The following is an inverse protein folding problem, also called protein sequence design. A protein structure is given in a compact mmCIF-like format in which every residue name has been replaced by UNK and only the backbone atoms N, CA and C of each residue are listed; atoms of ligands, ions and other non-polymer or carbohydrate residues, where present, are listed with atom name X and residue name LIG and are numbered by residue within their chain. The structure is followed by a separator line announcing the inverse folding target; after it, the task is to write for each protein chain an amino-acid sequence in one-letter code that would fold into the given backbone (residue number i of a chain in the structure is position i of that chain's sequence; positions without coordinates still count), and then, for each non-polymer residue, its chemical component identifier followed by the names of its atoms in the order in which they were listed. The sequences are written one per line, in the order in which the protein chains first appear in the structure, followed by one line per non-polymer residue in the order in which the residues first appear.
data_IF_212308121364
#
_entry.id   IF_212308121364
#
_cell.length_a   1.000
_cell.length_b   1.000
_cell.length_c   1.000
_cell.angle_alpha   90.00
_cell.angle_beta   90.00
_cell.angle_gamma   90.00
#
_symmetry.space_group_name_H-M   'P 1'
#
loop_
_entity.id
_entity.type
_entity.pdbx_description
1 polymer ?
#
# COMPACT_ATOMS: atom_id res chain seq x y z
N UNK A 1 -16.21 -23.81 -12.80
CA UNK A 1 -16.55 -24.78 -11.17
C UNK A 1 -15.04 -24.75 -10.50
N UNK A 2 -15.35 -24.61 -9.17
CA UNK A 2 -14.46 -24.56 -8.48
C UNK A 2 -13.72 -25.56 -8.55
N UNK A 3 -12.61 -25.75 -8.31
CA UNK A 3 -11.54 -26.78 -7.69
C UNK A 3 -11.41 -26.74 -6.23
N UNK A 4 -10.96 -26.12 -6.14
CA UNK A 4 -10.25 -25.78 -4.39
C UNK A 4 -11.59 -24.56 -3.41
N UNK A 5 -12.57 -24.21 -4.05
CA UNK A 5 -13.48 -23.33 -3.50
C UNK A 5 -12.81 -21.84 -3.79
N UNK A 6 -11.71 -21.73 -4.72
CA UNK A 6 -11.08 -20.27 -4.89
C UNK A 6 -11.08 -19.89 -6.20
N UNK A 7 -11.59 -18.89 -6.25
CA UNK A 7 -11.63 -18.52 -7.76
C UNK A 7 -10.57 -17.37 -8.01
N UNK A 8 -10.23 -16.83 -9.22
CA UNK A 8 -9.11 -16.10 -9.59
C UNK A 8 -9.48 -14.56 -8.79
N UNK A 9 -10.69 -14.41 -8.70
CA UNK A 9 -10.81 -13.06 -8.45
C UNK A 9 -10.52 -13.04 -6.39
N UNK A 10 -11.02 -14.40 -6.44
CA UNK A 10 -11.16 -14.23 -4.22
C UNK A 10 -9.61 -14.14 -4.18
N UNK A 11 -8.60 -15.20 -5.05
CA UNK A 11 -7.33 -14.64 -4.70
C UNK A 11 -6.76 -13.70 -4.85
N UNK A 12 -7.03 -12.38 -5.85
CA UNK A 12 -6.59 -11.81 -6.01
C UNK A 12 -7.23 -10.83 -4.46
N UNK A 13 -8.15 -10.98 -4.13
CA UNK A 13 -9.00 -10.19 -3.11
C UNK A 13 -7.81 -10.49 -1.61
N UNK A 14 -7.88 -12.01 -1.56
CA UNK A 14 -7.12 -12.33 -0.26
C UNK A 14 -5.09 -12.03 -0.02
N UNK A 15 -4.71 -11.79 -1.23
CA UNK A 15 -3.80 -11.23 -1.63
C UNK A 15 -3.68 -9.89 -1.03
N UNK A 16 -4.39 -9.18 -1.67
CA UNK A 16 -4.47 -7.69 -0.95
C UNK A 16 -4.81 -7.52 0.26
N UNK A 17 -5.81 -8.03 0.50
CA UNK A 17 -6.34 -8.00 2.35
C UNK A 17 -5.00 -8.42 2.83
N UNK A 18 -4.07 -9.66 2.38
CA UNK A 18 -3.05 -10.01 3.73
C UNK A 18 -2.06 -9.23 3.32
N UNK A 19 -2.12 -8.13 2.31
CA UNK A 19 -1.24 -7.64 1.95
C UNK A 19 -1.02 -5.94 2.98
N UNK A 20 -2.24 -6.25 3.21
CA UNK A 20 -2.84 -4.12 4.26
C UNK A 20 -2.57 -4.98 5.81
N UNK A 21 -3.34 -6.43 5.49
CA UNK A 21 -3.05 -6.69 7.07
C UNK A 21 -1.24 -6.79 7.82
N UNK A 22 -0.69 -7.06 6.78
CA UNK A 22 1.24 -7.23 7.28
C UNK A 22 1.13 -6.27 7.09
N UNK A 23 1.31 -4.89 6.44
CA UNK A 23 1.03 -3.03 6.60
C UNK A 23 0.73 -3.19 7.93
N UNK A 24 -0.79 -2.91 8.26
CA UNK A 24 -0.84 -2.95 9.65
C UNK A 24 -0.80 -3.71 10.79
N UNK A 25 0.22 -4.46 11.08
CA UNK A 25 0.89 -5.44 11.98
C UNK A 25 2.59 -4.78 11.93
N UNK A 26 3.15 -3.87 10.49
CA UNK A 26 4.51 -4.09 11.19
C UNK A 26 5.15 -4.51 10.13
N UNK A 27 4.79 -5.74 9.56
CA UNK A 27 5.11 -7.26 9.33
C UNK A 27 6.00 -6.99 8.06
N UNK A 28 6.90 -5.86 7.82
CA UNK A 28 7.53 -5.94 6.54
C UNK A 28 7.84 -6.91 5.20
N UNK A 29 8.51 -7.92 6.34
CA UNK A 29 8.95 -9.29 5.62
C UNK A 29 7.20 -10.03 4.99
N UNK A 30 6.20 -10.21 5.39
CA UNK A 30 5.14 -10.82 4.76
C UNK A 30 4.69 -9.74 3.98
N UNK A 31 4.72 -8.65 3.77
CA UNK A 31 4.45 -7.82 2.77
C UNK A 31 5.45 -8.22 0.99
N UNK A 32 6.14 -8.41 1.83
CA UNK A 32 7.62 -8.50 0.64
C UNK A 32 7.08 -9.87 -0.16
N UNK A 33 6.99 -10.86 0.54
CA UNK A 33 6.90 -12.32 0.26
C UNK A 33 5.81 -12.01 -0.75
N UNK A 34 4.77 -11.69 -0.69
CA UNK A 34 3.54 -11.34 -1.43
C UNK A 34 3.72 -10.56 -2.91
N UNK A 35 5.38 -10.11 -2.69
CA UNK A 35 5.63 -9.44 -4.14
C UNK A 35 6.24 -9.22 -5.10
N UNK A 36 5.94 -9.90 -6.63
CA UNK A 36 7.06 -10.34 -7.03
C UNK A 36 8.28 -9.66 -6.95
N UNK A 37 9.73 -10.38 -7.19
CA UNK A 37 11.03 -9.53 -7.58
C UNK A 37 11.08 -8.49 -8.33
N UNK A 38 9.77 -8.61 -9.71
CA UNK A 38 9.92 -7.15 -10.44
C UNK A 38 9.30 -6.14 -9.97
N UNK A 39 8.60 -6.37 -9.13
CA UNK A 39 7.07 -5.40 -8.92
C UNK A 39 7.55 -4.13 -8.99
N UNK A 40 6.74 -3.02 -9.57
CA UNK A 40 6.93 -2.17 -9.93
C UNK A 40 5.88 -0.99 -8.84
N UNK A 41 6.65 -0.23 -8.71
CA UNK A 41 5.98 0.66 -7.49
C UNK A 41 5.80 2.12 -7.80
N UNK A 42 4.44 2.56 -8.01
CA UNK A 42 4.52 4.14 -8.23
C UNK A 42 3.66 4.61 -7.50
N UNK A 43 4.40 5.80 -6.77
CA UNK A 43 4.68 6.73 -5.45
C UNK A 43 3.39 7.62 -6.16
N UNK A 44 2.95 8.06 -4.74
CA UNK A 44 1.76 9.46 -5.08
C UNK A 44 2.90 10.33 -5.62
N UNK A 45 2.15 11.54 -6.71
CA UNK A 45 2.90 12.02 -7.21
C UNK A 45 4.47 12.36 -7.62
N UNK A 46 5.03 10.69 -7.28
CA UNK A 46 6.12 10.49 -7.37
C UNK A 46 6.79 9.86 -8.59
N UNK A 47 8.08 9.44 -8.56
CA UNK A 47 8.40 8.38 -9.77
C UNK A 47 8.02 7.13 -9.70
N UNK A 48 8.31 6.17 -10.83
CA UNK A 48 7.99 5.05 -10.52
C UNK A 48 9.48 3.97 -9.90
N UNK A 49 9.32 3.17 -9.00
CA UNK A 49 10.47 2.39 -8.51
C UNK A 49 10.07 0.84 -9.05
N UNK A 50 11.50 0.03 -9.55
CA UNK A 50 11.32 -0.72 -9.77
C UNK A 50 11.98 -2.27 -8.82
N UNK A 51 11.41 -2.99 -8.34
CA UNK A 51 12.02 -4.39 -7.95
C UNK A 51 11.69 -4.26 -6.09
N UNK A 52 11.95 -5.69 -5.87
CA UNK A 52 11.44 -5.69 -4.47
C UNK A 52 12.62 -5.02 -3.82
N UNK A 53 13.85 -5.24 -3.65
CA UNK A 53 14.85 -4.51 -2.82
C UNK A 53 14.42 -2.99 -2.85
N UNK A 54 13.97 -2.01 -3.87
CA UNK A 54 13.43 -0.64 -3.68
C UNK A 54 12.41 -0.85 -2.63
N UNK A 55 11.40 -1.59 -2.96
CA UNK A 55 10.16 -1.50 -2.05
C UNK A 55 10.63 -1.82 -0.86
N UNK A 56 11.40 -2.31 -0.56
CA UNK A 56 12.02 -3.03 0.86
C UNK A 56 12.83 -1.27 1.14
N UNK A 57 13.38 -0.64 1.14
CA UNK A 57 14.12 0.64 0.63
C UNK A 57 12.91 1.61 1.26
N UNK A 58 11.38 1.34 0.29
CA UNK A 58 10.86 2.58 0.60
C UNK A 58 9.81 1.95 1.77
N UNK A 59 9.27 0.93 2.31
CA UNK A 59 9.09 0.55 3.32
C UNK A 59 10.08 1.19 4.73
N UNK A 60 11.13 0.76 4.88
CA UNK A 60 11.86 1.37 5.63
C UNK A 60 12.25 3.28 5.76
N UNK A 61 12.03 3.67 4.31
CA UNK A 61 12.31 5.17 4.98
C UNK A 61 10.53 6.09 5.53
N UNK A 62 9.19 5.06 5.20
CA UNK A 62 7.92 5.46 5.50
C UNK A 62 8.17 4.77 6.61
N UNK A 63 8.42 3.68 7.52
CA UNK A 63 8.39 3.76 8.77
C UNK A 63 9.43 4.50 9.79
N UNK A 64 10.35 5.13 9.24
CA UNK A 64 11.40 6.23 9.71
C UNK A 64 10.77 7.69 10.36
N UNK A 65 9.44 7.67 9.32
CA UNK A 65 8.90 8.97 9.48
C UNK A 65 7.48 8.55 9.41
N UNK A 66 6.71 7.98 9.56
CA UNK A 66 5.12 7.88 9.22
C UNK A 66 5.06 6.75 10.61
N UNK A 67 3.71 7.13 11.26
CA UNK A 67 3.44 5.39 11.88
C UNK A 67 1.88 5.56 11.27
N UNK A 68 1.31 4.75 10.50
CA UNK A 68 0.40 4.14 10.18
C UNK A 68 -0.54 3.31 10.03
N UNK A 69 -2.26 3.56 11.04
CA UNK A 69 -3.14 2.25 10.60
C UNK A 69 -3.98 2.36 9.38
N UNK A 70 -4.70 1.60 8.78
CA UNK A 70 -5.57 1.50 7.55
C UNK A 70 -6.97 0.89 8.26
N UNK A 71 -7.76 1.98 7.87
CA UNK A 71 -9.31 1.50 8.73
C UNK A 71 -10.03 0.97 7.16
N UNK A 72 -11.25 0.92 7.29
CA UNK A 72 -12.39 0.97 6.81
C UNK A 72 -12.13 0.31 4.88
N UNK A 73 -10.87 -0.33 4.79
CA UNK A 73 -10.52 -1.34 3.94
C UNK A 73 -11.35 -2.17 2.80
N UNK A 74 -11.75 -1.51 1.70
CA UNK A 74 -12.49 -2.15 0.66
C UNK A 74 -11.81 -2.45 -0.63
N UNK A 75 -11.77 -4.10 -0.69
CA UNK A 75 -11.15 -4.55 -2.13
C UNK A 75 -11.89 -4.81 -3.02
N UNK A 76 -11.76 -4.49 -4.40
CA UNK A 76 -12.24 -4.59 -5.69
C UNK A 76 -11.46 -5.55 -6.27
N UNK A 77 -12.41 -6.53 -7.36
CA UNK A 77 -11.23 -7.29 -8.11
C UNK A 77 -11.77 -7.07 -9.87
N UNK A 78 -11.28 -7.45 -10.35
CA UNK A 78 -11.43 -7.99 -11.46
C UNK A 78 -11.58 -9.01 -12.09
N UNK A 79 -12.76 -9.25 -12.98
CA UNK A 79 -13.55 -11.13 -12.97
C UNK A 79 -12.38 -11.64 -12.98
N UNK A 80 -11.65 -11.61 -13.75
CA UNK A 80 -10.33 -12.59 -14.08
C UNK A 80 -9.09 -12.58 -13.32
N UNK A 81 -9.19 -11.69 -12.19
CA UNK A 81 -8.33 -11.89 -10.96
C UNK A 81 -6.94 -11.26 -10.87
N UNK A 82 -6.85 -10.74 -12.54
CA UNK A 82 -5.21 -9.99 -12.88
C UNK A 82 -5.45 -8.38 -12.45
N UNK A 83 -6.77 -7.99 -11.83
CA UNK A 83 -6.29 -6.31 -11.31
C UNK A 83 -7.03 -6.33 -10.33
N UNK A 84 -6.60 -5.83 -9.14
CA UNK A 84 -7.58 -5.07 -8.16
C UNK A 84 -6.90 -3.93 -7.51
N UNK A 85 -8.19 -3.15 -7.00
CA UNK A 85 -7.95 -1.80 -6.23
C UNK A 85 -8.47 -2.27 -4.85
N UNK A 86 -7.63 -1.07 -4.10
CA UNK A 86 -8.35 -0.66 -2.76
C UNK A 86 -8.62 0.68 -2.43
N UNK A 87 -9.89 0.83 -1.49
CA UNK A 87 -9.89 2.20 -0.90
C UNK A 87 -9.57 1.76 0.82
N UNK A 88 -9.26 2.69 1.98
CA UNK A 88 -9.10 2.78 2.72
C UNK A 88 -8.60 4.24 3.27
N UNK A 89 -8.98 4.31 4.71
CA UNK A 89 -8.94 6.17 5.80
C UNK A 89 -7.43 5.18 6.29
N UNK A 90 -6.20 6.37 6.23
CA UNK A 90 -5.56 6.12 7.14
C UNK A 90 -4.79 7.50 8.18
N UNK A 91 -5.15 6.18 9.51
CA UNK A 91 -4.69 6.89 10.23
C UNK A 91 -3.80 6.95 10.92
N UNK A 92 -2.91 8.13 10.88
CA UNK A 92 -1.17 8.64 11.36
C UNK A 92 -0.69 9.23 11.83
N UNK A 93 0.55 8.80 12.46
CA UNK A 93 1.35 10.27 13.09
C UNK A 93 2.50 10.34 12.23
N UNK A 94 2.68 11.73 12.37
CA UNK A 94 4.06 12.19 11.63
C UNK A 94 4.79 12.28 12.28
N UNK A 95 6.21 11.41 12.22
CA UNK A 95 6.80 10.99 13.36
C UNK A 95 8.22 11.98 13.19
N UNK A 96 9.07 11.71 11.90
CA UNK A 96 10.40 12.53 11.66
C UNK A 96 9.92 13.09 10.53
N UNK A 97 10.72 14.22 10.10
CA UNK A 97 9.88 15.21 8.86
C UNK A 97 10.91 14.23 7.39
N UNK A 98 10.03 14.56 6.56
CA UNK A 98 10.21 13.72 5.25
C UNK A 98 10.56 14.74 4.65
N UNK A 99 12.30 14.89 3.65
CA UNK A 99 12.32 15.84 3.21
C UNK A 99 11.82 16.79 1.94
N UNK A 100 11.49 17.95 1.72
CA UNK A 100 10.31 18.67 0.90
C UNK A 100 8.74 19.17 1.28
N UNK A 101 8.83 18.27 2.65
CA UNK A 101 7.24 18.55 3.32
C UNK A 101 7.68 19.12 4.70
N UNK A 102 6.06 19.64 4.89
CA UNK A 102 6.65 20.29 6.60
C UNK A 102 7.19 19.70 7.55
N UNK A 103 7.58 20.22 8.66
CA UNK A 103 8.40 19.82 9.67
C UNK A 103 7.51 18.86 10.48
N UNK A 104 8.06 17.06 11.07
CA UNK A 104 7.20 16.47 11.65
C UNK A 104 7.19 17.40 13.35
N UNK A 105 6.63 16.99 13.89
CA UNK A 105 6.15 17.17 15.90
C UNK A 105 5.46 16.50 15.90
N UNK A 106 4.78 15.03 15.55
CA UNK A 106 4.12 14.29 16.09
C UNK A 106 2.63 14.71 15.86
N UNK A 107 2.19 15.38 14.95
CA UNK A 107 0.66 15.86 14.23
C UNK A 107 0.34 14.02 13.63
N UNK A 108 -0.88 14.16 14.27
CA UNK A 108 -1.53 13.15 14.07
C UNK A 108 -2.47 13.79 12.84
N UNK A 109 -3.06 12.62 11.67
CA UNK A 109 -3.98 12.71 10.32
C UNK A 109 -4.44 11.68 10.01
N UNK A 110 -5.92 12.03 9.55
CA UNK A 110 -7.01 11.19 9.15
C UNK A 110 -6.74 11.62 6.98
N UNK A 111 -6.65 10.45 6.57
CA UNK A 111 -6.31 10.86 4.86
C UNK A 111 -7.14 9.40 4.36
N UNK A 112 -7.88 10.00 3.22
CA UNK A 112 -9.00 9.12 2.32
C UNK A 112 -7.15 8.73 1.33
N UNK A 113 -7.19 7.05 1.32
CA UNK A 113 -6.49 6.98 -0.22
C UNK A 113 -7.38 5.84 -0.79
N UNK A 114 -6.03 4.92 -1.57
CA UNK A 114 -6.39 3.91 -2.46
C UNK A 114 -5.33 3.62 -3.25
N UNK A 115 -5.26 2.36 -3.82
CA UNK A 115 -3.83 2.24 -4.90
C UNK A 115 -4.88 0.58 -5.57
N UNK A 116 -4.05 0.85 -6.42
CA UNK A 116 -4.27 -0.42 -7.47
C UNK A 116 -3.51 -1.02 -8.41
N UNK A 117 -3.52 -2.56 -8.57
CA UNK A 117 -2.70 -3.35 -8.10
C UNK A 117 -2.66 -4.11 -9.41
N UNK A 118 -1.92 -4.86 -10.27
CA UNK A 118 -1.82 -5.91 -10.70
C UNK A 118 -1.43 -7.38 -10.44
N UNK A 119 -2.02 -7.88 -10.84
CA UNK A 119 -1.47 -9.50 -9.54
C UNK A 119 -1.42 -10.64 -10.87
N UNK A 120 -0.56 -11.73 -10.70
CA UNK A 120 -0.49 -12.75 -11.49
C UNK A 120 0.57 -13.54 -10.86
N UNK A 121 -0.55 -14.87 -10.51
CA UNK A 121 -0.01 -16.06 -10.05
C UNK A 121 0.00 -15.89 -8.61
N UNK A 122 -0.90 -15.33 -7.89
CA UNK A 122 -0.93 -15.18 -6.74
C UNK A 122 0.10 -14.01 -6.30
N UNK A 123 0.74 -13.41 -6.70
CA UNK A 123 1.76 -12.22 -6.45
C UNK A 123 1.48 -10.89 -7.28
N UNK A 124 1.81 -9.90 -6.31
CA UNK A 124 1.65 -8.22 -6.81
C UNK A 124 2.88 -8.23 -7.62
N UNK A 125 2.28 -7.36 -9.23
CA UNK A 125 3.55 -7.21 -9.65
C UNK A 125 3.37 -5.73 -9.59
N UNK A 126 2.56 -5.06 -9.46
CA UNK A 126 2.72 -3.32 -9.59
C UNK A 126 2.05 -3.05 -8.41
N UNK A 127 2.26 -2.11 -7.73
CA UNK A 127 1.23 -1.32 -6.49
C UNK A 127 1.35 0.61 -7.08
N UNK A 128 0.40 0.55 -7.45
CA UNK A 128 -0.01 2.11 -7.73
C UNK A 128 -0.54 3.15 -6.65
N UNK A 129 0.00 3.88 -5.68
CA UNK A 129 -1.08 4.20 -4.92
C UNK A 129 -1.70 5.77 -5.40
N UNK A 130 -2.85 6.29 -4.74
CA UNK A 130 -2.80 7.69 -4.74
C UNK A 130 -3.47 8.35 -3.53
N UNK A 131 -2.94 9.26 -2.92
CA UNK A 131 -3.23 10.15 -2.25
C UNK A 131 -3.39 11.95 -2.09
N UNK A 132 -4.56 12.48 -1.28
CA UNK A 132 -4.21 13.91 -1.84
C UNK A 132 -3.34 14.17 -1.09
N UNK A 133 -2.32 14.64 -1.95
CA UNK A 133 -1.13 15.22 -0.56
C UNK A 133 -1.19 16.66 -0.13
N UNK A 134 -1.88 17.64 -1.03
CA UNK A 134 -2.56 18.84 -0.23
C UNK A 134 -3.09 18.60 0.85
N UNK A 135 -3.72 17.75 0.31
CA UNK A 135 -5.05 17.65 2.24
C UNK A 135 -4.26 17.06 3.50
N UNK A 136 -2.98 16.52 3.10
CA UNK A 136 -2.18 15.51 3.89
C UNK A 136 -1.34 16.90 4.84
N UNK A 137 -0.75 17.93 3.55
CA UNK A 137 0.01 18.90 4.30
C UNK A 137 -0.91 19.50 5.21
N UNK A 138 -2.02 20.04 4.54
CA UNK A 138 -3.04 20.65 5.08
C UNK A 138 -3.13 20.57 6.70
N UNK A 139 -2.80 19.08 7.19
CA UNK A 139 -3.56 18.45 8.18
C UNK A 139 -2.35 18.51 8.56
N UNK A 140 -1.01 18.61 8.79
CA UNK A 140 0.33 18.74 9.45
C UNK A 140 1.09 19.71 9.71
N UNK A 141 0.55 21.24 8.58
CA UNK A 141 2.23 22.39 9.02
C UNK A 141 0.68 22.78 10.10
#
# INVERSE_FOLDING_TARGET
MKIDGTRSNDRATEVVLDYYAAFNRGDWEAMLVLLDEGVVHDLNQGARETGKAAFARFLARMEASYREQLHDIVVMTSPDGNRAAAEYVVHGTYLASDPGLPEARGQSYVLPGGAFFEIHDGRIHRVTNYYNLEDWIAQVR
#
